data_IF_580786326817
#
_entry.id   IF_580786326817
#
_cell.length_a   1.000
_cell.length_b   1.000
_cell.length_c   1.000
_cell.angle_alpha   90.00
_cell.angle_beta   90.00
_cell.angle_gamma   90.00
#
_symmetry.space_group_name_H-M   'P 1'
#
loop_
_entity.id
_entity.type
_entity.pdbx_description
1 polymer ?
#
# COMPACT_ATOMS: atom_id res chain seq x y z
N UNK A 1 14.62 10.59 -6.55
CA UNK A 1 13.35 9.75 -5.93
C UNK A 1 12.21 10.76 -6.07
N UNK A 2 11.24 10.37 -6.73
CA UNK A 2 10.07 10.89 -6.86
C UNK A 2 9.09 10.38 -6.07
N UNK A 3 9.32 10.69 -5.32
CA UNK A 3 7.88 10.68 -4.32
C UNK A 3 6.87 12.33 -4.18
N UNK A 4 5.62 12.28 -4.33
CA UNK A 4 4.57 13.56 -3.99
C UNK A 4 3.47 13.24 -3.07
N UNK A 5 3.40 14.03 -1.81
CA UNK A 5 2.70 14.34 -1.17
C UNK A 5 1.18 15.07 -1.52
N UNK A 6 0.17 14.22 -2.14
CA UNK A 6 -1.10 14.48 -2.27
C UNK A 6 -2.01 14.59 -1.14
N UNK A 7 -3.01 15.67 -1.03
CA UNK A 7 -4.24 15.57 -0.26
C UNK A 7 -5.03 15.45 -0.62
N UNK A 8 -5.97 13.83 -0.25
CA UNK A 8 -6.98 13.16 -1.10
C UNK A 8 -8.15 13.31 -0.06
N UNK A 9 -9.16 14.26 -0.02
CA UNK A 9 -10.15 14.38 1.06
C UNK A 9 -9.11 15.35 1.85
N UNK A 10 -9.91 14.31 3.26
CA UNK A 10 -8.99 15.27 4.33
C UNK A 10 -7.10 14.35 4.71
N UNK A 11 -7.31 13.65 4.07
CA UNK A 11 -6.04 12.74 4.31
C UNK A 11 -4.75 13.41 3.37
N UNK A 12 -3.52 13.54 3.89
CA UNK A 12 -2.57 13.41 3.01
C UNK A 12 -1.52 11.99 2.74
N UNK A 13 -1.62 11.85 1.65
CA UNK A 13 -0.97 10.75 1.09
C UNK A 13 0.70 10.77 0.43
N UNK A 14 1.48 9.91 0.60
CA UNK A 14 2.74 9.55 0.11
C UNK A 14 2.56 8.88 -0.74
N UNK A 15 2.36 9.57 -2.06
CA UNK A 15 2.26 9.03 -3.37
C UNK A 15 4.24 8.06 -4.17
N UNK A 16 4.36 7.08 -3.91
CA UNK A 16 5.73 6.73 -4.08
C UNK A 16 5.91 6.78 -5.78
N UNK A 17 7.05 6.91 -6.10
CA UNK A 17 7.59 6.81 -7.27
C UNK A 17 7.13 5.42 -8.17
N UNK A 18 6.73 5.62 -9.70
CA UNK A 18 6.74 5.06 -10.60
C UNK A 18 7.29 4.00 -10.96
N UNK A 19 8.37 3.91 -10.61
CA UNK A 19 9.81 3.26 -10.87
C UNK A 19 10.82 2.46 -10.25
N UNK A 20 11.22 1.91 -10.48
CA UNK A 20 12.38 1.34 -9.42
C UNK A 20 11.57 0.11 -8.40
N UNK A 21 12.44 -0.31 -7.99
CA UNK A 21 12.23 -1.18 -6.87
C UNK A 21 11.42 -0.12 -5.01
N UNK A 22 10.71 0.41 -4.50
CA UNK A 22 10.64 1.34 -3.89
C UNK A 22 9.83 0.26 -2.27
N UNK A 23 9.62 -1.07 -2.32
CA UNK A 23 9.07 -1.73 -1.25
C UNK A 23 9.21 -3.46 -2.00
N UNK A 24 10.48 -3.81 -1.24
CA UNK A 24 10.80 -4.93 -1.00
C UNK A 24 11.43 -6.06 0.09
N UNK A 25 10.74 -4.96 1.43
CA UNK A 25 11.64 -5.81 2.60
C UNK A 25 10.34 -4.68 3.86
N UNK A 26 10.76 -5.35 4.60
CA UNK A 26 10.59 -4.99 6.27
C UNK A 26 11.25 -3.46 6.29
N UNK A 27 12.08 -3.28 5.77
CA UNK A 27 13.35 -2.57 6.06
C UNK A 27 12.51 -1.19 5.23
N UNK A 28 11.86 -1.50 4.00
CA UNK A 28 11.67 -0.67 3.14
C UNK A 28 10.38 0.11 3.50
N UNK A 29 9.54 -0.92 4.45
CA UNK A 29 8.38 -0.68 4.93
C UNK A 29 8.90 0.81 5.87
N UNK A 30 9.15 0.40 6.78
CA UNK A 30 10.04 1.23 7.99
C UNK A 30 10.50 2.63 7.13
N UNK A 31 11.68 2.55 6.13
CA UNK A 31 11.79 4.28 5.89
C UNK A 31 10.79 4.82 4.94
N UNK A 32 9.47 4.20 4.39
CA UNK A 32 8.24 4.88 4.27
C UNK A 32 7.25 5.36 4.81
N UNK A 33 7.14 4.45 6.19
CA UNK A 33 5.87 4.94 7.36
C UNK A 33 7.03 6.10 7.95
N UNK A 34 8.71 6.12 7.76
CA UNK A 34 9.31 7.41 7.93
C UNK A 34 9.41 8.63 7.53
N UNK A 35 9.22 8.45 5.93
CA UNK A 35 8.58 9.52 5.35
C UNK A 35 7.69 10.23 5.81
N UNK A 36 6.18 9.20 5.56
CA UNK A 36 4.94 9.66 5.88
C UNK A 36 4.61 10.55 6.66
N UNK A 37 5.18 10.10 8.19
CA UNK A 37 5.80 10.91 9.02
C UNK A 37 6.44 12.31 9.24
N UNK A 38 7.58 12.38 8.52
CA UNK A 38 8.06 13.50 7.72
C UNK A 38 7.02 14.73 7.28
N UNK A 39 6.30 14.13 6.48
CA UNK A 39 5.48 14.84 5.71
C UNK A 39 4.24 15.15 6.12
N UNK A 40 3.72 14.65 7.30
CA UNK A 40 2.61 14.18 7.93
C UNK A 40 1.61 13.99 6.61
N UNK A 41 1.89 12.81 6.51
CA UNK A 41 0.80 11.96 5.68
C UNK A 41 0.18 10.88 6.39
N UNK A 42 -0.91 10.46 6.08
CA UNK A 42 -1.22 9.60 7.39
C UNK A 42 -1.19 7.79 5.96
N UNK A 43 -1.43 7.70 4.95
CA UNK A 43 -0.99 7.38 4.02
C UNK A 43 0.03 7.09 3.00
N UNK A 44 0.68 5.60 2.53
CA UNK A 44 1.53 5.64 1.49
C UNK A 44 0.86 4.84 0.11
N UNK A 45 1.07 5.50 -0.61
CA UNK A 45 0.45 5.12 -1.76
C UNK A 45 1.66 4.03 -2.88
N UNK A 46 2.15 2.92 -2.95
CA UNK A 46 2.82 2.05 -3.50
C UNK A 46 2.17 1.52 -4.84
N UNK A 47 2.55 2.20 -6.05
CA UNK A 47 2.79 1.29 -7.22
C UNK A 47 2.93 -0.09 -7.04
N UNK A 48 2.05 -1.22 -7.68
CA UNK A 48 2.61 -2.31 -8.16
C UNK A 48 3.72 -3.06 -8.66
N UNK A 49 3.96 -1.55 -9.81
CA UNK A 49 5.42 -2.22 -10.65
C UNK A 49 6.66 -2.16 -9.47
N UNK A 50 6.54 -1.37 -8.48
CA UNK A 50 7.78 -1.32 -7.76
C UNK A 50 7.93 -1.99 -6.59
N UNK A 51 7.40 -2.71 -6.70
CA UNK A 51 6.85 -3.93 -5.13
C UNK A 51 7.48 -4.99 -6.06
N UNK A 52 8.24 -5.60 -4.93
CA UNK A 52 8.98 -7.06 -5.15
C UNK A 52 7.92 -8.24 -5.35
N UNK A 53 8.09 -9.10 -6.50
CA UNK A 53 6.94 -10.47 -6.53
C UNK A 53 7.16 -11.24 -5.16
N UNK A 54 7.87 -11.53 -4.59
CA UNK A 54 7.84 -12.03 -3.13
C UNK A 54 6.40 -11.40 -2.38
N UNK A 55 6.37 -10.44 -2.50
CA UNK A 55 5.09 -9.42 -1.70
C UNK A 55 3.82 -10.07 -2.19
N UNK A 56 4.01 -10.66 -3.23
CA UNK A 56 2.47 -11.25 -3.64
C UNK A 56 2.10 -12.45 -3.31
N UNK A 57 3.43 -13.50 -3.09
CA UNK A 57 3.58 -14.64 -2.45
C UNK A 57 3.42 -14.62 -1.46
N UNK A 58 2.26 -15.26 -0.59
CA UNK A 58 1.83 -15.37 0.76
C UNK A 58 2.42 -16.25 1.88
N UNK A 59 3.11 -17.11 1.15
CA UNK A 59 4.07 -18.60 1.94
C UNK A 59 5.63 -17.74 2.31
N UNK A 60 5.48 -16.63 1.81
CA UNK A 60 6.80 -15.90 2.28
C UNK A 60 6.60 -14.93 3.19
N UNK A 61 5.62 -14.59 3.55
CA UNK A 61 5.05 -13.79 4.96
C UNK A 61 5.40 -12.38 4.59
N UNK A 62 5.98 -12.13 3.54
CA UNK A 62 6.77 -10.78 3.82
C UNK A 62 5.58 -9.66 3.87
N UNK A 63 4.48 -9.38 2.68
CA UNK A 63 3.28 -8.51 2.66
C UNK A 63 2.77 -8.46 3.91
N UNK A 64 2.35 -9.59 4.70
CA UNK A 64 1.71 -9.61 5.82
C UNK A 64 2.43 -9.14 7.32
N UNK A 65 3.58 -8.88 6.96
CA UNK A 65 4.46 -8.23 8.18
C UNK A 65 4.56 -6.91 7.66
N UNK A 66 4.76 -6.70 6.70
CA UNK A 66 4.71 -4.98 6.31
C UNK A 66 3.56 -4.26 6.71
N UNK A 67 2.02 -5.05 6.14
CA UNK A 67 1.29 -4.56 6.84
C UNK A 67 0.98 -4.52 8.11
N UNK A 68 0.97 -5.29 8.80
CA UNK A 68 1.76 -4.98 10.36
C UNK A 68 2.23 -3.95 10.79
N UNK A 69 3.10 -3.57 10.26
CA UNK A 69 4.01 -2.57 10.18
C UNK A 69 3.13 -1.50 10.00
N UNK A 70 2.60 -1.22 9.02
CA UNK A 70 2.04 0.15 8.73
C UNK A 70 0.90 0.46 9.61
N UNK A 71 0.15 -1.16 10.16
CA UNK A 71 -0.91 -0.91 11.06
C UNK A 71 -0.56 -0.47 13.00
N UNK A 72 0.57 -1.08 13.16
CA UNK A 72 1.39 -0.82 14.35
C UNK A 72 1.53 0.47 14.30
N UNK A 73 2.39 1.19 13.34
CA UNK A 73 2.48 2.92 13.69
C UNK A 73 1.10 3.82 12.71
N UNK A 74 -0.17 3.16 12.72
CA UNK A 74 -1.14 3.90 12.33
C UNK A 74 -1.23 4.73 11.00
N UNK A 75 -0.30 4.74 10.43
CA UNK A 75 -0.22 4.69 8.46
C UNK A 75 -0.77 3.71 7.45
N UNK A 76 -1.60 3.85 6.71
CA UNK A 76 -2.15 3.36 5.88
C UNK A 76 -1.53 3.19 4.70
N UNK A 77 -1.71 1.52 4.17
CA UNK A 77 -0.59 1.48 2.94
C UNK A 77 -2.04 1.15 1.52
N UNK A 78 -1.80 1.96 0.45
CA UNK A 78 -2.32 1.55 -0.63
C UNK A 78 -1.66 1.13 -1.67
N UNK A 79 -1.57 0.15 -2.22
CA UNK A 79 -1.05 -0.32 -2.87
C UNK A 79 -2.34 -0.48 -4.36
N UNK A 80 -1.31 0.61 -5.27
CA UNK A 80 -2.01 0.87 -6.47
C UNK A 80 -1.47 0.25 -7.71
N UNK A 81 -2.53 -0.55 -8.25
CA UNK A 81 -2.21 -1.36 -9.62
C UNK A 81 -2.93 -2.57 -9.99
N UNK A 82 -2.70 -2.74 -11.36
CA UNK A 82 -3.37 -4.02 -11.31
C UNK A 82 -2.70 -6.15 -10.77
N UNK A 83 -3.34 -6.13 -10.05
CA UNK A 83 -2.80 -7.45 -9.38
C UNK A 83 -3.45 -9.00 -9.95
N UNK A 84 -4.20 -8.82 -10.83
CA UNK A 84 -5.14 -9.76 -11.24
C UNK A 84 -4.33 -10.62 -11.91
N UNK A 85 -3.21 -10.94 -12.52
CA UNK A 85 -1.99 -11.72 -12.78
C UNK A 85 -2.01 -12.63 -11.36
N UNK A 86 -1.75 -11.98 -10.35
CA UNK A 86 -1.20 -12.64 -8.84
C UNK A 86 -2.65 -13.08 -8.20
N UNK A 87 -3.76 -12.52 -8.57
CA UNK A 87 -4.46 -12.94 -8.26
C UNK A 87 -5.39 -14.34 -8.59
N UNK A 88 -5.31 -14.60 -10.03
CA UNK A 88 -5.35 -15.79 -10.59
C UNK A 88 -4.61 -17.04 -10.20
N UNK A 89 -3.30 -16.81 -9.57
CA UNK A 89 -2.92 -17.85 -8.87
C UNK A 89 -2.91 -18.36 -7.73
N UNK A 90 -3.58 -17.40 -6.92
CA UNK A 90 -3.49 -17.72 -5.15
C UNK A 90 -5.04 -17.19 -4.69
N UNK A 91 -5.71 -18.05 -4.32
CA UNK A 91 -7.02 -17.60 -3.61
C UNK A 91 -6.54 -17.54 -1.97
N UNK A 92 -5.51 -17.85 -1.81
CA UNK A 92 -5.27 -16.91 -0.14
C UNK A 92 -4.91 -15.63 -0.47
N UNK A 93 -4.18 -15.30 -2.01
CA UNK A 93 -3.53 -13.49 -1.83
C UNK A 93 -5.32 -12.78 -2.20
N UNK A 94 -6.25 -13.77 -2.75
CA UNK A 94 -7.47 -13.07 -3.19
C UNK A 94 -7.99 -12.70 -1.73
N UNK A 95 -8.25 -14.12 -1.35
CA UNK A 95 -8.79 -13.56 0.18
C UNK A 95 -8.16 -12.60 1.47
N UNK A 96 -6.46 -12.48 0.93
CA UNK A 96 -5.97 -11.20 1.70
C UNK A 96 -6.62 -10.13 1.07
N UNK A 97 -6.50 -9.64 0.02
CA UNK A 97 -7.18 -8.65 -0.54
C UNK A 97 -8.45 -7.97 -0.27
N UNK A 98 -9.37 -9.60 -0.47
CA UNK A 98 -11.22 -9.24 0.04
C UNK A 98 -10.95 -8.30 1.63
N UNK A 99 -10.23 -9.41 2.40
CA UNK A 99 -10.00 -8.48 4.20
C UNK A 99 -9.56 -7.26 4.51
N UNK A 100 -8.45 -7.20 3.23
CA UNK A 100 -7.97 -5.86 3.36
C UNK A 100 -8.49 -4.91 3.29
N UNK A 101 -9.17 -4.79 2.26
CA UNK A 101 -10.41 -3.94 1.49
C UNK A 101 -11.75 -3.54 1.89
N UNK A 102 -11.63 -4.79 2.82
CA UNK A 102 -12.95 -3.89 4.03
C UNK A 102 -12.62 -3.42 5.05
N UNK A 103 -11.22 -3.33 5.98
CA UNK A 103 -10.65 -2.63 6.72
C UNK A 103 -10.34 -1.19 6.00
N UNK A 104 -9.55 -0.60 7.07
CA UNK A 104 -9.21 1.34 6.56
C UNK A 104 -7.56 1.23 6.80
N UNK A 105 -6.97 0.51 6.67
CA UNK A 105 -5.55 0.34 6.51
C UNK A 105 -4.95 0.10 5.60
N UNK A 106 -4.94 -1.09 5.24
CA UNK A 106 -4.42 -1.53 4.12
C UNK A 106 -5.60 -1.86 2.47
N UNK A 107 -5.76 -1.01 1.79
CA UNK A 107 -6.06 -1.04 0.75
C UNK A 107 -5.23 -1.53 -0.62
N UNK A 108 -6.37 -2.37 -1.51
CA UNK A 108 -5.79 -2.84 -2.92
C UNK A 108 -6.57 -2.19 -3.59
N UNK A 109 -6.00 -0.63 -4.58
CA UNK A 109 -7.10 -0.24 -5.15
C UNK A 109 -6.30 -0.48 -7.24
N UNK A 110 -7.21 -0.03 -7.93
CA UNK A 110 -6.47 -0.26 -9.09
C UNK A 110 -5.41 1.17 -9.65
N UNK A 111 -6.09 2.01 -9.41
CA UNK A 111 -5.63 3.81 -9.24
C UNK A 111 -5.92 4.31 -8.51
N UNK A 112 -4.75 5.74 -8.17
CA UNK A 112 -5.17 6.91 -6.86
C UNK A 112 -6.51 7.28 -7.00
N UNK A 113 -7.33 7.33 -8.03
CA UNK A 113 -8.48 7.88 -7.76
C UNK A 113 -9.59 7.35 -7.29
N UNK A 114 -9.35 5.64 -7.26
CA UNK A 114 -10.26 5.10 -6.49
C UNK A 114 -9.03 4.64 -4.85
N UNK A 115 -8.59 5.22 -5.08
CA UNK A 115 -7.85 5.56 -3.26
C UNK A 115 -8.68 6.64 -2.48
N UNK A 116 -8.53 7.55 -3.69
CA UNK A 116 -9.10 8.97 -2.94
C UNK A 116 -10.87 9.11 -2.86
N UNK A 117 -11.72 8.20 -3.52
CA UNK A 117 -12.92 7.72 -3.28
C UNK A 117 -13.16 7.02 -2.32
N UNK A 118 -12.61 6.09 -1.80
CA UNK A 118 -12.35 5.28 -0.43
C UNK A 118 -12.36 6.42 0.54
N UNK A 119 -11.19 6.96 0.56
CA UNK A 119 -10.76 8.03 1.51
C UNK A 119 -11.62 8.89 1.26
N UNK A 120 -12.73 9.32 0.40
CA UNK A 120 -13.74 10.15 0.97
C UNK A 120 -15.04 9.90 1.28
N UNK A 121 -15.31 8.59 1.07
CA UNK A 121 -16.63 7.95 1.86
C UNK A 121 -16.23 7.55 3.47
N UNK A 122 -15.04 6.89 3.47
CA UNK A 122 -14.46 6.83 5.13
C UNK A 122 -14.41 7.72 5.80
N UNK A 123 -14.24 9.05 5.47
CA UNK A 123 -14.36 10.48 6.47
C UNK A 123 -15.17 10.99 7.31
#
# INVERSE_FOLDING_TARGET
MSSNVLKLGDQGVLVCADHGTVLASEADAITLIGDAWSHEAGWVAVPVATMHDDLFRLETRLLGNIAQKFTNYGIGLAIVGDIDAWLARSQALRAFVHESNRGRTILFVPHVSALEQKLAIGA
#
